data_IF_667968677167
#
_entry.id   IF_667968677167
#
_cell.length_a   1.000
_cell.length_b   1.000
_cell.length_c   1.000
_cell.angle_alpha   90.00
_cell.angle_beta   90.00
_cell.angle_gamma   90.00
#
_symmetry.space_group_name_H-M   'P 1'
#
loop_
_entity.id
_entity.type
_entity.pdbx_description
1 polymer ?
#
# COMPACT_ATOMS: atom_id res chain seq x y z
N UNK A 1 -28.67 13.01 -14.99
CA UNK A 1 -27.47 12.84 -14.19
C UNK A 1 -27.88 12.81 -12.73
N UNK A 2 -28.11 11.46 -12.19
CA UNK A 2 -27.88 11.74 -10.96
C UNK A 2 -26.45 11.75 -10.19
N UNK A 3 -26.09 12.58 -9.69
CA UNK A 3 -24.34 12.57 -9.05
C UNK A 3 -24.58 11.11 -8.43
N UNK A 4 -24.05 9.83 -8.16
CA UNK A 4 -23.66 9.09 -7.33
C UNK A 4 -22.84 10.37 -6.40
N UNK A 5 -23.33 10.27 -5.48
CA UNK A 5 -22.62 10.94 -4.41
C UNK A 5 -22.14 9.38 -3.28
N UNK A 6 -21.22 9.34 -3.54
CA UNK A 6 -20.49 8.43 -2.77
C UNK A 6 -20.70 8.41 -1.94
N UNK A 7 -21.23 7.48 -0.72
CA UNK A 7 -21.65 7.65 0.51
C UNK A 7 -20.29 7.58 1.37
N UNK A 8 -20.19 8.89 2.17
CA UNK A 8 -18.49 8.81 3.32
C UNK A 8 -18.95 8.70 4.28
N UNK A 9 -18.13 7.72 4.90
CA UNK A 9 -18.26 7.23 6.14
C UNK A 9 -16.61 7.48 7.26
N UNK A 10 -17.39 7.54 8.38
CA UNK A 10 -16.05 8.47 9.32
C UNK A 10 -15.65 9.48 9.35
N UNK A 11 -14.39 9.70 8.78
CA UNK A 11 -13.82 10.86 8.89
C UNK A 11 -14.56 12.21 8.27
N UNK A 12 -14.85 11.44 7.04
CA UNK A 12 -15.33 11.86 5.36
C UNK A 12 -14.56 12.02 4.62
N UNK A 13 -13.50 11.07 4.69
CA UNK A 13 -12.80 10.14 3.54
C UNK A 13 -13.14 9.03 3.75
N UNK A 14 -13.42 7.88 4.27
CA UNK A 14 -13.87 6.85 4.22
C UNK A 14 -14.91 6.30 2.98
N UNK A 15 -14.67 5.86 2.25
CA UNK A 15 -15.77 5.36 1.23
C UNK A 15 -16.60 4.25 1.63
N UNK A 16 -17.70 4.49 1.37
CA UNK A 16 -18.63 2.56 1.20
C UNK A 16 -18.50 1.98 -0.01
N UNK A 17 -18.49 0.99 -0.54
CA UNK A 17 -18.09 0.28 -1.71
C UNK A 17 -19.55 -0.07 -2.33
N UNK A 18 -19.87 0.60 -2.99
CA UNK A 18 -20.66 0.21 -3.87
C UNK A 18 -20.33 -0.72 -4.99
N UNK A 19 -19.07 -0.64 -5.59
CA UNK A 19 -18.66 -1.26 -7.23
C UNK A 19 -17.58 -2.63 -6.87
N UNK A 20 -17.45 -3.10 -7.82
CA UNK A 20 -16.42 -3.87 -7.51
C UNK A 20 -15.77 -3.32 -8.18
N UNK A 21 -14.06 -3.21 -7.38
CA UNK A 21 -12.70 -2.29 -7.71
C UNK A 21 -12.19 -2.87 -8.82
N UNK A 22 -12.33 -4.43 -9.16
CA UNK A 22 -11.58 -4.66 -10.48
C UNK A 22 -12.42 -4.34 -11.63
N UNK A 23 -13.95 -4.93 -11.64
CA UNK A 23 -14.74 -5.08 -12.93
C UNK A 23 -15.55 -4.19 -12.87
N UNK A 24 -15.85 -3.14 -12.00
CA UNK A 24 -16.77 -2.27 -11.61
C UNK A 24 -18.63 -2.89 -11.71
N UNK A 25 -18.45 -3.62 -11.13
CA UNK A 25 -19.55 -4.84 -11.38
C UNK A 25 -20.43 -3.81 -10.13
N UNK A 26 -22.09 -3.80 -10.47
CA UNK A 26 -22.67 -2.63 -8.94
C UNK A 26 -23.02 -4.05 -8.06
N UNK A 27 -23.34 -5.23 -8.40
CA UNK A 27 -24.13 -5.96 -8.12
C UNK A 27 -22.86 -7.07 -7.20
N UNK A 28 -22.42 -6.77 -5.93
CA UNK A 28 -21.78 -7.19 -4.97
C UNK A 28 -22.81 -8.38 -3.88
N UNK A 29 -22.50 -9.24 -3.98
CA UNK A 29 -23.14 -10.12 -2.81
C UNK A 29 -22.18 -10.11 -0.99
N UNK A 30 -22.69 -10.25 -0.15
CA UNK A 30 -22.57 -9.90 0.99
C UNK A 30 -22.27 -11.37 1.88
N UNK A 31 -20.95 -11.84 1.74
CA UNK A 31 -20.48 -13.29 2.45
C UNK A 31 -20.37 -13.41 4.32
N UNK A 32 -19.28 -12.47 4.30
CA UNK A 32 -19.41 -13.04 5.63
C UNK A 32 -18.88 -10.67 5.97
N UNK A 33 -20.09 -11.09 7.40
CA UNK A 33 -19.81 -9.88 8.70
C UNK A 33 -18.94 -10.49 9.69
N UNK A 34 -17.15 -9.64 10.01
CA UNK A 34 -16.70 -9.56 11.11
C UNK A 34 -17.53 -9.21 12.18
N UNK A 35 -17.56 -7.84 12.31
CA UNK A 35 -18.28 -7.05 13.22
C UNK A 35 -17.26 -5.79 12.94
N UNK A 36 -17.24 -5.09 14.08
CA UNK A 36 -16.71 -3.63 13.93
C UNK A 36 -15.45 -3.79 14.60
N UNK A 37 -14.15 -3.53 13.76
CA UNK A 37 -12.69 -3.52 13.96
C UNK A 37 -12.07 -2.24 14.04
N UNK A 38 -11.52 -1.56 15.07
CA UNK A 38 -10.26 -0.68 15.41
C UNK A 38 -9.34 -1.06 14.53
N UNK A 39 -9.01 0.16 14.22
CA UNK A 39 -7.54 0.31 13.27
C UNK A 39 -6.46 -0.57 14.05
N UNK A 40 -5.91 -1.33 13.30
CA UNK A 40 -4.54 -1.90 13.98
C UNK A 40 -3.19 -1.90 14.26
N UNK A 41 -2.89 -0.37 13.75
CA UNK A 41 -1.96 0.49 13.75
C UNK A 41 -1.81 1.40 15.02
N UNK A 42 -3.13 1.70 15.48
CA UNK A 42 -3.90 2.96 16.63
C UNK A 42 -2.70 2.38 17.91
N UNK A 43 -1.97 2.06 17.97
CA UNK A 43 -1.04 1.36 19.50
C UNK A 43 -1.40 2.56 20.65
N UNK A 44 -1.76 2.31 21.69
CA UNK A 44 -1.74 3.11 22.88
C UNK A 44 -0.44 3.18 23.45
N UNK A 45 0.05 4.33 24.22
CA UNK A 45 1.08 4.38 24.78
C UNK A 45 1.05 2.84 26.00
N UNK A 46 2.15 2.42 26.92
CA UNK A 46 2.32 1.35 27.94
C UNK A 46 1.33 2.23 29.04
N UNK A 47 0.67 1.87 29.66
CA UNK A 47 -0.13 2.56 30.82
C UNK A 47 -0.92 3.66 30.51
N UNK A 48 -1.08 3.95 29.39
CA UNK A 48 -2.13 4.77 29.13
C UNK A 48 -3.88 4.19 29.85
N UNK A 49 -4.36 5.05 30.31
CA UNK A 49 -5.97 5.04 30.67
C UNK A 49 -6.77 4.39 29.42
N UNK A 50 -7.56 3.33 29.32
CA UNK A 50 -8.35 2.96 27.98
C UNK A 50 -9.78 4.15 27.73
N UNK A 51 -9.17 4.09 26.36
CA UNK A 51 -9.70 4.65 25.27
C UNK A 51 -10.93 4.16 24.74
N UNK A 52 -12.19 4.70 24.86
CA UNK A 52 -12.69 4.72 23.02
C UNK A 52 -12.16 4.48 22.29
N UNK A 53 -12.10 3.83 21.20
CA UNK A 53 -11.46 3.88 20.03
C UNK A 53 -12.76 3.59 18.38
N UNK A 54 -12.36 4.30 17.60
CA UNK A 54 -12.87 3.88 16.39
C UNK A 54 -13.10 2.81 15.73
N UNK A 55 -13.73 2.20 15.52
CA UNK A 55 -14.16 1.02 14.66
C UNK A 55 -14.65 0.66 14.04
N UNK A 56 -14.44 0.23 12.42
CA UNK A 56 -14.97 0.16 11.51
C UNK A 56 -15.99 -1.01 10.86
N UNK A 57 -16.70 -1.06 10.03
CA UNK A 57 -17.62 -2.21 9.60
C UNK A 57 -16.52 -3.13 8.74
N UNK A 58 -15.99 -4.35 9.19
CA UNK A 58 -15.60 -5.48 8.14
C UNK A 58 -16.57 -6.13 7.82
N UNK A 59 -16.84 -5.96 6.45
CA UNK A 59 -18.13 -6.77 5.49
C UNK A 59 -17.26 -6.79 4.45
N UNK A 60 -17.50 -8.35 4.18
CA UNK A 60 -16.90 -8.95 3.02
C UNK A 60 -18.01 -9.40 2.18
N UNK A 61 -17.38 -8.68 0.78
CA UNK A 61 -18.09 -8.33 -0.15
C UNK A 61 -17.60 -9.83 -1.30
N UNK A 62 -18.35 -10.42 -2.33
CA UNK A 62 -17.97 -11.01 -3.38
C UNK A 62 -18.51 -11.11 -4.93
N UNK A 63 -17.52 -10.09 -5.48
CA UNK A 63 -17.92 -9.97 -7.24
C UNK A 63 -18.57 -11.30 -7.65
N UNK A 64 -20.07 -11.57 -8.43
CA UNK A 64 -20.16 -12.32 -8.86
C UNK A 64 -19.65 -12.83 -10.44
N UNK A 65 -19.46 -11.45 -10.96
CA UNK A 65 -18.07 -11.39 -12.28
C UNK A 65 -17.40 -12.04 -12.47
N UNK A 66 -16.36 -11.23 -11.39
CA UNK A 66 -14.56 -11.39 -11.41
C UNK A 66 -14.04 -12.28 -10.58
N UNK A 67 -15.22 -12.98 -9.27
CA UNK A 67 -14.67 -13.26 -8.57
C UNK A 67 -14.06 -12.45 -7.17
N UNK A 68 -13.74 -11.53 -7.21
CA UNK A 68 -12.78 -10.23 -6.54
C UNK A 68 -13.69 -10.47 -4.80
N UNK A 69 -12.96 -10.69 -4.12
CA UNK A 69 -13.32 -10.62 -2.15
C UNK A 69 -12.73 -9.21 -2.09
N UNK A 70 -13.62 -8.01 -1.88
CA UNK A 70 -13.15 -7.23 -1.00
C UNK A 70 -14.18 -6.52 0.17
N UNK A 71 -13.39 -5.67 0.82
CA UNK A 71 -14.22 -5.07 1.61
C UNK A 71 -15.36 -3.98 1.26
N UNK A 72 -16.31 -3.76 2.34
CA UNK A 72 -17.23 -2.97 2.15
C UNK A 72 -17.57 -2.17 2.02
N UNK A 73 -16.21 -1.28 2.86
CA UNK A 73 -15.53 -0.07 3.30
C UNK A 73 -14.51 0.07 2.78
N UNK A 74 -14.07 1.05 2.16
CA UNK A 74 -12.92 1.68 2.55
C UNK A 74 -12.71 2.96 3.34
N UNK A 75 -11.76 2.37 4.34
CA UNK A 75 -11.40 3.41 5.22
C UNK A 75 -10.10 4.59 5.30
N UNK A 76 -10.66 5.81 5.41
CA UNK A 76 -9.23 6.93 4.86
C UNK A 76 -8.12 6.08 5.32
N UNK A 77 -7.28 6.34 4.00
CA UNK A 77 -5.87 5.52 4.15
C UNK A 77 -4.69 6.83 4.98
N UNK A 78 -5.02 8.13 5.71
CA UNK A 78 -4.53 8.65 6.74
C UNK A 78 -5.30 8.15 8.01
N UNK A 79 -5.71 7.48 8.29
CA UNK A 79 -5.68 7.04 9.32
C UNK A 79 -5.57 5.43 9.56
N UNK A 80 -5.22 4.74 8.38
CA UNK A 80 -5.14 2.92 8.36
C UNK A 80 -3.18 3.30 8.21
N UNK A 81 -2.80 4.37 7.99
CA UNK A 81 -1.46 4.20 7.86
C UNK A 81 -0.77 5.69 7.49
N UNK A 82 -1.15 6.52 8.77
CA UNK A 82 -0.56 7.96 9.26
C UNK A 82 1.02 7.96 9.32
N UNK A 83 1.73 9.26 9.12
CA UNK A 83 2.56 9.42 9.25
C UNK A 83 3.49 8.78 10.07
N UNK A 84 3.06 8.61 11.49
CA UNK A 84 3.77 7.90 12.76
C UNK A 84 3.41 7.01 12.71
N UNK A 85 3.06 5.93 11.74
CA UNK A 85 2.68 4.47 11.49
C UNK A 85 4.27 3.51 11.87
N UNK A 86 4.04 2.71 12.73
CA UNK A 86 4.85 2.35 13.98
C UNK A 86 5.73 0.93 13.43
N UNK A 87 5.43 0.44 12.02
CA UNK A 87 5.88 -0.55 11.94
C UNK A 87 6.82 -0.72 10.93
N UNK A 88 7.94 -1.54 11.18
CA UNK A 88 9.16 -1.35 9.79
C UNK A 88 9.17 -2.74 9.67
N UNK A 89 9.57 -2.58 8.71
CA UNK A 89 9.82 -4.31 7.91
C UNK A 89 11.07 -4.63 7.96
N UNK A 90 12.38 -3.91 8.44
CA UNK A 90 13.53 -4.76 8.77
C UNK A 90 13.51 -5.12 9.79
N UNK A 91 12.72 -5.09 11.23
CA UNK A 91 12.68 -5.80 11.72
C UNK A 91 12.26 -7.02 11.88
N UNK A 92 11.82 -7.91 11.40
CA UNK A 92 11.47 -9.41 11.28
C UNK A 92 12.43 -10.17 10.58
N UNK A 93 13.27 -10.90 10.88
CA UNK A 93 13.85 -12.20 10.74
C UNK A 93 13.49 -12.63 9.14
N UNK A 94 12.26 -13.28 9.43
CA UNK A 94 11.93 -14.04 8.10
C UNK A 94 11.66 -12.95 6.92
N UNK A 95 11.29 -12.18 7.23
CA UNK A 95 10.78 -11.02 5.77
C UNK A 95 12.28 -10.56 5.24
N UNK A 96 13.46 -10.42 6.20
CA UNK A 96 14.45 -10.01 5.59
C UNK A 96 14.67 -11.13 4.55
N UNK A 97 14.50 -12.23 4.88
CA UNK A 97 15.17 -13.36 4.02
C UNK A 97 13.79 -13.56 2.91
N UNK A 98 12.80 -13.47 2.68
CA UNK A 98 11.86 -13.43 1.75
C UNK A 98 12.03 -12.14 1.00
N UNK A 99 12.86 -11.24 1.31
CA UNK A 99 13.25 -9.82 0.40
C UNK A 99 14.57 -10.67 -0.30
N UNK A 100 14.95 -10.73 0.54
CA UNK A 100 16.36 -11.23 -0.23
C UNK A 100 16.14 -12.90 -1.32
N UNK A 101 15.33 -13.41 -0.74
CA UNK A 101 15.18 -14.75 -1.79
C UNK A 101 14.30 -13.61 -3.21
N UNK A 102 13.44 -12.85 -2.87
CA UNK A 102 12.25 -12.40 -3.52
C UNK A 102 13.63 -11.44 -4.69
N UNK A 103 14.47 -10.75 -4.61
CA UNK A 103 16.03 -9.87 -5.44
C UNK A 103 15.91 -11.56 -6.14
N UNK A 104 16.53 -12.78 -5.50
CA UNK A 104 17.14 -13.57 -6.62
C UNK A 104 16.30 -14.27 -7.50
N UNK A 105 15.11 -14.39 -7.36
CA UNK A 105 13.81 -14.66 -7.97
C UNK A 105 13.70 -13.91 -9.11
N UNK A 106 13.50 -12.62 -8.96
CA UNK A 106 13.54 -11.51 -9.56
C UNK A 106 14.65 -11.27 -10.86
N UNK A 107 15.66 -11.26 -10.80
CA UNK A 107 17.19 -11.35 -11.02
C UNK A 107 17.12 -13.01 -12.10
N UNK A 108 16.21 -14.20 -12.01
CA UNK A 108 16.29 -15.40 -12.44
C UNK A 108 15.11 -15.40 -13.53
N UNK A 109 14.18 -14.30 -13.68
CA UNK A 109 13.06 -14.04 -14.52
C UNK A 109 13.30 -12.69 -15.15
N UNK A 110 13.82 -11.71 -15.27
CA UNK A 110 13.90 -10.79 -15.62
C UNK A 110 15.54 -10.29 -15.56
N UNK A 111 16.03 -10.14 -16.63
CA UNK A 111 17.32 -9.26 -16.98
C UNK A 111 17.48 -7.80 -16.43
N UNK A 112 18.29 -7.39 -15.10
CA UNK A 112 17.95 -5.92 -14.65
C UNK A 112 19.19 -5.70 -14.56
N UNK A 113 19.59 -4.89 -15.75
CA UNK A 113 21.22 -3.78 -15.80
C UNK A 113 21.51 -2.88 -14.52
N UNK A 114 22.63 -2.41 -14.29
CA UNK A 114 23.00 -1.54 -13.13
C UNK A 114 21.91 -0.35 -13.64
N UNK A 115 21.88 0.38 -14.60
CA UNK A 115 21.71 1.77 -15.07
C UNK A 115 19.55 1.47 -14.99
N UNK A 116 19.16 0.05 -15.13
CA UNK A 116 17.86 0.11 -14.54
C UNK A 116 17.25 0.26 -13.14
N UNK A 117 16.32 0.87 -13.44
CA UNK A 117 15.58 1.54 -12.33
C UNK A 117 14.25 0.80 -11.49
N UNK A 118 14.57 0.60 -10.31
CA UNK A 118 13.16 -0.82 -9.05
C UNK A 118 12.86 0.74 -8.41
N UNK A 119 11.79 0.26 -9.03
CA UNK A 119 10.46 1.00 -8.08
C UNK A 119 9.69 0.30 -6.92
N UNK A 120 10.07 0.49 -5.53
CA UNK A 120 9.24 -0.41 -4.43
C UNK A 120 8.09 0.55 -4.03
N UNK A 121 6.99 -0.20 -4.43
CA UNK A 121 5.55 0.92 -3.60
C UNK A 121 5.17 0.44 -2.07
N UNK A 122 5.10 1.29 -1.44
CA UNK A 122 5.32 0.98 0.03
C UNK A 122 6.60 0.38 1.03
N UNK A 123 7.46 1.13 0.33
CA UNK A 123 9.04 0.67 0.54
C UNK A 123 9.69 0.94 1.90
N UNK A 124 8.49 1.48 2.93
CA UNK A 124 8.68 1.01 4.57
C UNK A 124 10.15 1.87 4.74
N UNK A 125 10.74 0.76 5.48
CA UNK A 125 12.22 1.41 5.64
C UNK A 125 13.31 0.58 4.70
N UNK A 126 13.02 0.59 3.67
CA UNK A 126 14.04 0.28 2.62
C UNK A 126 14.40 -1.41 2.72
N UNK A 127 13.65 -2.18 3.78
CA UNK A 127 14.48 -3.14 3.71
C UNK A 127 14.23 -4.25 2.33
N UNK A 128 13.38 -4.50 1.19
CA UNK A 128 13.41 -5.11 0.31
C UNK A 128 14.41 -4.30 -0.82
N UNK A 129 14.40 -2.64 -1.02
CA UNK A 129 15.01 -2.15 -1.89
C UNK A 129 16.73 -2.37 -1.98
N UNK A 130 16.84 -2.83 -0.16
CA UNK A 130 18.30 -2.48 0.17
C UNK A 130 18.99 -3.92 -0.58
N UNK A 131 18.41 -5.05 -1.04
CA UNK A 131 18.85 -5.51 -1.63
C UNK A 131 18.78 -5.86 -3.04
N UNK A 132 18.70 -4.71 -4.02
CA UNK A 132 18.52 -4.34 -5.02
C UNK A 132 19.94 -2.95 -5.34
N UNK A 133 19.91 -1.77 -4.47
CA UNK A 133 20.73 -0.74 -4.16
C UNK A 133 22.01 -0.52 -4.98
N UNK A 134 22.92 -2.13 -4.10
CA UNK A 134 24.46 -2.41 -4.54
C UNK A 134 24.55 -2.42 -5.89
N UNK A 135 23.47 -3.13 -6.66
CA UNK A 135 23.48 -3.07 -8.22
C UNK A 135 22.62 -2.80 -9.31
N UNK A 136 21.55 -1.70 -8.79
CA UNK A 136 20.89 -1.33 -9.72
C UNK A 136 20.44 0.28 -8.97
N UNK A 137 19.74 0.91 -10.03
CA UNK A 137 18.82 1.93 -9.30
C UNK A 137 17.92 1.78 -8.37
N UNK A 138 17.41 2.49 -7.67
CA UNK A 138 16.36 2.56 -6.84
C UNK A 138 15.73 3.11 -6.50
N UNK A 139 14.56 3.35 -6.40
CA UNK A 139 13.26 4.16 -5.69
C UNK A 139 12.56 4.10 -4.81
N UNK A 140 12.49 4.50 -3.39
CA UNK A 140 11.08 4.16 -2.38
C UNK A 140 10.12 5.05 -2.53
N UNK A 141 8.87 4.41 -2.53
CA UNK A 141 8.26 5.37 -2.20
C UNK A 141 7.16 4.69 -1.25
N UNK A 142 6.84 6.09 0.09
CA UNK A 142 5.98 5.60 1.24
C UNK A 142 5.39 6.60 1.98
N UNK A 143 3.84 6.64 2.40
CA UNK A 143 3.87 7.79 2.31
C UNK A 143 4.08 8.25 4.30
N UNK A 144 4.38 7.29 5.12
CA UNK A 144 4.88 7.61 6.36
C UNK A 144 6.17 7.98 6.98
N UNK A 145 6.24 8.62 7.52
CA UNK A 145 7.89 9.17 8.25
C UNK A 145 8.75 7.77 8.61
N UNK A 146 8.67 6.75 8.75
CA UNK A 146 9.36 5.88 8.40
C UNK A 146 9.80 5.39 7.32
N UNK A 147 9.86 5.92 5.71
CA UNK A 147 10.88 6.07 5.07
C UNK A 147 11.87 7.09 5.28
N UNK A 148 12.35 7.96 6.16
CA UNK A 148 13.11 8.87 6.58
C UNK A 148 14.28 7.63 6.86
N UNK A 149 14.06 6.77 7.35
CA UNK A 149 15.01 5.45 7.77
C UNK A 149 15.86 5.13 6.58
N UNK A 150 15.00 5.50 5.24
CA UNK A 150 15.64 4.49 4.22
C UNK A 150 16.33 5.49 3.36
N UNK A 151 15.87 6.64 3.15
CA UNK A 151 16.41 8.42 3.24
C UNK A 151 18.14 8.38 3.83
N UNK A 152 18.29 8.33 5.09
CA UNK A 152 18.91 7.93 5.90
C UNK A 152 20.15 7.22 5.36
N UNK A 153 20.07 5.82 4.91
CA UNK A 153 20.36 4.69 4.68
C UNK A 153 20.88 4.98 3.16
N UNK A 154 20.73 6.15 2.58
CA UNK A 154 21.02 6.02 0.90
C UNK A 154 19.70 5.89 0.57
N UNK A 155 19.02 4.92 0.35
CA UNK A 155 18.00 4.90 -0.60
C UNK A 155 16.84 6.25 -1.13
N UNK A 156 16.95 6.12 -1.76
CA UNK A 156 16.09 7.63 -2.31
C UNK A 156 14.52 7.07 -2.13
N UNK A 157 14.19 8.08 -1.63
CA UNK A 157 12.27 7.44 -1.05
C UNK A 157 10.90 9.06 -1.20
N UNK A 158 10.53 9.17 -1.63
CA UNK A 158 9.71 9.57 -2.07
C UNK A 158 8.57 9.36 -0.94
N UNK A 159 8.37 10.42 -0.02
CA UNK A 159 7.81 10.19 1.36
C UNK A 159 6.03 10.95 0.90
N UNK A 160 5.10 10.25 -0.13
CA UNK A 160 4.19 10.05 -0.29
C UNK A 160 2.86 8.88 -0.94
N UNK A 161 1.81 8.85 -0.39
CA UNK A 161 0.73 8.22 -0.88
C UNK A 161 1.46 7.40 -2.84
N UNK A 162 1.47 6.29 -3.78
CA UNK A 162 1.43 6.44 -4.79
C UNK A 162 -0.03 6.80 -5.32
N UNK A 163 -0.04 7.90 -6.06
CA UNK A 163 -0.65 8.41 -7.14
C UNK A 163 -0.78 8.70 -8.41
N UNK A 164 -0.83 9.25 -9.28
CA UNK A 164 -0.52 9.59 -10.54
C UNK A 164 0.33 10.68 -10.96
N UNK A 165 0.47 11.94 -9.98
CA UNK A 165 1.58 12.56 -9.60
C UNK A 165 2.80 12.15 -9.09
N UNK A 166 2.88 11.39 -7.89
CA UNK A 166 4.23 10.70 -7.57
C UNK A 166 4.63 9.91 -8.89
N UNK A 167 3.89 9.36 -9.75
CA UNK A 167 4.49 8.63 -11.35
C UNK A 167 5.25 9.41 -12.15
N UNK A 168 4.71 10.19 -12.42
CA UNK A 168 4.81 11.80 -13.26
C UNK A 168 6.20 11.79 -12.30
N UNK A 169 6.07 12.87 -11.35
CA UNK A 169 7.77 12.69 -10.65
C UNK A 169 8.26 12.24 -10.68
N UNK A 170 8.59 10.58 -10.60
CA UNK A 170 9.14 9.28 -10.97
C UNK A 170 9.96 9.66 -12.15
N UNK A 171 9.24 9.45 -13.03
CA UNK A 171 9.17 9.25 -14.32
C UNK A 171 10.27 10.59 -15.18
N UNK A 172 9.93 11.65 -14.49
CA UNK A 172 10.28 13.10 -14.98
C UNK A 172 12.15 12.89 -14.16
N UNK A 173 11.95 12.58 -13.22
CA UNK A 173 13.08 12.66 -12.36
C UNK A 173 14.22 11.45 -12.61
N UNK A 174 13.59 10.16 -12.77
CA UNK A 174 14.51 9.05 -12.82
C UNK A 174 14.22 8.39 -14.40
N UNK A 175 13.49 8.61 -15.39
CA UNK A 175 12.96 7.96 -16.20
C UNK A 175 12.10 6.01 -15.64
N UNK A 176 11.80 5.69 -16.62
CA UNK A 176 10.62 4.36 -16.05
C UNK A 176 11.56 3.56 -15.75
N UNK A 177 10.33 3.00 -14.65
CA UNK A 177 11.13 1.81 -13.83
C UNK A 177 10.95 0.43 -15.00
N UNK A 178 12.20 -0.47 -14.55
CA UNK A 178 12.60 -1.52 -15.36
C UNK A 178 11.72 -2.89 -14.37
N UNK A 179 11.47 -2.61 -13.32
CA UNK A 179 10.86 -3.48 -12.51
C UNK A 179 10.07 -2.64 -11.34
N UNK A 180 8.99 -2.72 -11.20
CA UNK A 180 8.09 -2.30 -10.26
C UNK A 180 7.54 -3.51 -8.83
N UNK A 181 7.72 -3.11 -7.80
CA UNK A 181 7.27 -4.19 -6.84
C UNK A 181 6.62 -3.41 -5.96
N UNK A 182 5.71 -4.32 -5.54
CA UNK A 182 4.00 -3.80 -4.38
C UNK A 182 3.97 -4.97 -3.54
N UNK A 183 4.98 -4.98 -2.62
CA UNK A 183 4.33 -6.09 -1.25
C UNK A 183 4.06 -5.83 -0.32
N UNK A 184 2.53 -6.39 0.34
CA UNK A 184 2.04 -6.33 1.06
C UNK A 184 1.19 -5.56 0.94
N UNK A 185 1.08 -4.10 0.12
CA UNK A 185 0.44 -3.20 -0.29
C UNK A 185 -0.50 -2.78 -0.87
N UNK A 186 -0.33 -3.52 -2.27
CA UNK A 186 -1.42 -3.16 -2.97
C UNK A 186 -3.07 -4.16 -2.56
N UNK A 187 -3.19 -4.78 -1.90
CA UNK A 187 -4.38 -4.89 -1.15
C UNK A 187 -5.14 -3.79 -0.43
N UNK A 188 -4.05 -2.63 0.00
CA UNK A 188 -4.81 -1.79 0.81
C UNK A 188 -4.69 -0.25 -0.12
N UNK A 189 -5.01 -0.40 -1.29
CA UNK A 189 -4.78 0.75 -1.99
C UNK A 189 -6.46 0.75 -3.23
N UNK A 190 -7.36 2.01 -2.68
CA UNK A 190 -8.20 2.11 -3.11
C UNK A 190 -8.58 1.70 -4.70
N UNK A 191 -7.77 2.75 -5.39
CA UNK A 191 -7.98 2.42 -6.50
C UNK A 191 -6.77 1.73 -7.67
N UNK A 192 -6.83 0.87 -7.43
CA UNK A 192 -6.05 -0.34 -8.52
C UNK A 192 -6.00 -0.32 -9.78
N UNK A 193 -6.75 0.30 -10.80
CA UNK A 193 -6.62 0.54 -11.65
C UNK A 193 -5.26 2.09 -11.93
N UNK A 194 -5.15 2.85 -11.04
CA UNK A 194 -4.58 3.94 -11.20
C UNK A 194 -3.04 3.46 -10.95
N UNK A 195 -2.93 2.44 -10.08
CA UNK A 195 -1.59 1.44 -9.82
C UNK A 195 -1.07 0.79 -10.93
N UNK A 196 -2.14 0.35 -11.60
CA UNK A 196 -1.86 -0.49 -12.49
C UNK A 196 -1.03 0.02 -14.03
N UNK A 197 -1.79 1.04 -14.39
CA UNK A 197 -1.80 2.25 -15.40
C UNK A 197 -0.04 3.16 -15.17
N UNK A 198 -0.10 3.16 -14.13
CA UNK A 198 0.94 3.86 -13.71
C UNK A 198 2.55 3.16 -13.46
#
# INVERSE_FOLDING_TARGET
MENNKTLVAGTGSSLVVDNCQVCSNPDLDPILFVGYLPPVNLMLPINSQPQEQPAYPAQWLSCPNCHLVQLGLIVDPQILFPASYPYTSSTTKILRENFAELYKECRELIEVGPDDLVVDIGSNDRNLLSNFADAHRVQGITPEDIGNIAIERGIPTLLSYFDSKAVANIVEDQGRAKVVTITNAFAHIENIHDIVEG
#
